data_IF_103290259310
#
_entry.id   IF_103290259310
#
_cell.length_a   1.000
_cell.length_b   1.000
_cell.length_c   1.000
_cell.angle_alpha   90.00
_cell.angle_beta   90.00
_cell.angle_gamma   90.00
#
_symmetry.space_group_name_H-M   'P 1'
#
loop_
_entity.id
_entity.type
_entity.pdbx_description
1 polymer ?
#
# COMPACT_ATOMS: atom_id res chain seq x y z
N UNK A 1 -14.91 -8.99 17.27
CA UNK A 1 -15.71 -9.78 16.31
C UNK A 1 -15.99 -8.85 15.06
N UNK A 2 -15.08 -8.40 14.05
CA UNK A 2 -15.73 -8.26 12.89
C UNK A 2 -16.89 -9.54 12.42
N UNK A 3 -17.47 -8.71 10.63
CA UNK A 3 -18.25 -9.78 10.21
C UNK A 3 -17.75 -10.37 9.54
N UNK A 4 -18.44 -12.10 9.76
CA UNK A 4 -17.45 -13.07 9.83
C UNK A 4 -17.50 -13.43 7.60
N UNK A 5 -18.33 -12.85 6.93
CA UNK A 5 -18.87 -13.61 6.05
C UNK A 5 -17.47 -13.07 4.75
N UNK A 6 -17.00 -12.50 4.72
CA UNK A 6 -15.51 -11.55 3.67
C UNK A 6 -14.42 -11.16 4.46
N UNK A 7 -14.22 -11.81 5.28
CA UNK A 7 -12.58 -10.80 6.08
C UNK A 7 -11.99 -12.08 6.29
N UNK A 8 -10.76 -11.88 5.83
CA UNK A 8 -9.52 -12.61 5.80
C UNK A 8 -8.46 -11.69 6.99
N UNK A 9 -8.29 -12.96 8.07
CA UNK A 9 -7.23 -12.41 8.60
C UNK A 9 -6.12 -12.60 8.98
N UNK A 10 -5.26 -11.95 8.83
CA UNK A 10 -3.59 -12.31 8.73
C UNK A 10 -2.84 -12.08 9.89
N UNK A 11 -2.57 -12.62 11.09
CA UNK A 11 -2.00 -12.25 11.96
C UNK A 11 -0.47 -12.32 12.00
N UNK A 12 0.31 -11.58 12.71
CA UNK A 12 1.93 -11.52 12.97
C UNK A 12 2.23 -11.39 14.13
N UNK A 13 2.77 -11.70 14.80
CA UNK A 13 3.54 -11.99 16.43
C UNK A 13 4.60 -10.78 16.36
N UNK A 14 5.53 -10.47 15.98
CA UNK A 14 6.29 -9.24 15.88
C UNK A 14 6.27 -8.67 14.71
N UNK A 15 6.93 -7.07 14.42
CA UNK A 15 7.14 -6.58 13.33
C UNK A 15 7.82 -7.35 11.98
N UNK A 16 9.05 -8.17 12.65
CA UNK A 16 9.46 -8.60 11.17
C UNK A 16 8.66 -9.60 10.50
N UNK A 17 7.81 -10.16 11.14
CA UNK A 17 7.06 -10.79 10.35
C UNK A 17 5.63 -9.92 9.66
N UNK A 18 5.03 -9.17 10.57
CA UNK A 18 4.52 -8.49 10.22
C UNK A 18 4.48 -7.66 8.60
N UNK A 19 5.86 -7.29 8.55
CA UNK A 19 6.19 -6.60 7.64
C UNK A 19 6.31 -7.60 6.26
N UNK A 20 7.14 -8.88 6.46
CA UNK A 20 6.59 -9.82 5.89
C UNK A 20 5.79 -9.96 5.30
N UNK A 21 4.22 -10.51 5.96
CA UNK A 21 3.14 -10.80 5.09
C UNK A 21 2.52 -9.58 4.55
N UNK A 22 3.07 -7.83 4.94
CA UNK A 22 2.09 -7.02 4.31
C UNK A 22 2.88 -7.03 2.91
N UNK A 23 4.23 -7.16 2.74
CA UNK A 23 4.80 -7.42 1.32
C UNK A 23 4.46 -8.59 0.72
N UNK A 24 4.38 -9.61 1.04
CA UNK A 24 3.79 -11.05 0.26
C UNK A 24 2.35 -10.75 0.32
N UNK A 25 0.97 -10.40 0.93
CA UNK A 25 0.08 -10.39 0.38
C UNK A 25 -0.91 -9.07 0.02
N UNK A 26 -0.34 -8.33 0.44
CA UNK A 26 -0.89 -7.11 0.01
C UNK A 26 -2.09 -6.72 0.68
N UNK A 27 -2.34 -6.92 2.24
CA UNK A 27 -3.50 -6.72 2.19
C UNK A 27 -4.38 -5.34 1.99
N UNK A 28 -5.70 -5.37 2.02
CA UNK A 28 -6.42 -3.88 1.78
C UNK A 28 -6.65 -3.52 2.70
N UNK A 29 -6.06 -3.58 4.29
CA UNK A 29 -5.98 -2.68 5.55
C UNK A 29 -5.09 -2.84 6.35
N UNK A 30 -4.34 -2.77 7.25
CA UNK A 30 -3.05 -2.91 8.25
C UNK A 30 -3.64 -2.10 9.55
N UNK A 31 -3.62 -3.46 10.65
CA UNK A 31 -3.23 -2.63 11.54
C UNK A 31 -2.28 -3.30 12.51
N UNK A 32 -1.92 -2.09 13.16
CA UNK A 32 -0.44 -1.75 13.45
C UNK A 32 -0.44 -1.57 14.79
N UNK A 33 0.00 -2.76 15.60
CA UNK A 33 0.50 -1.80 17.41
C UNK A 33 1.86 -1.01 17.13
N UNK A 34 2.08 -0.26 17.80
CA UNK A 34 3.13 0.51 18.16
C UNK A 34 4.31 0.03 18.50
N UNK A 35 4.17 -1.21 19.63
CA UNK A 35 5.10 -1.53 20.28
C UNK A 35 5.10 -2.76 19.67
N UNK A 36 6.36 -3.22 19.08
CA UNK A 36 6.22 -4.90 18.46
C UNK A 36 7.74 -5.44 19.00
N UNK A 37 7.89 -6.33 19.33
CA UNK A 37 9.08 -7.40 19.61
C UNK A 37 9.58 -7.42 18.31
N UNK A 38 10.86 -6.87 18.08
CA UNK A 38 12.22 -7.42 17.10
C UNK A 38 12.24 -6.07 16.14
N UNK A 39 11.36 -5.20 15.74
CA UNK A 39 10.51 -5.06 14.94
C UNK A 39 9.60 -3.96 15.60
N UNK A 40 9.74 -2.40 15.61
CA UNK A 40 8.59 -1.62 16.10
C UNK A 40 7.43 -1.05 14.87
N UNK A 41 6.48 -0.98 15.55
CA UNK A 41 5.51 -0.53 14.74
C UNK A 41 5.86 0.44 13.76
N UNK A 42 6.64 1.95 14.52
CA UNK A 42 7.26 2.64 13.72
C UNK A 42 8.12 2.05 13.02
N UNK A 43 9.30 1.35 12.92
CA UNK A 43 10.19 0.55 12.31
C UNK A 43 9.24 0.12 10.81
N UNK A 44 8.09 -0.61 11.16
CA UNK A 44 7.09 -1.15 10.08
C UNK A 44 6.66 -0.42 9.58
N UNK A 45 6.20 0.85 10.11
CA UNK A 45 5.25 2.01 9.31
C UNK A 45 6.42 2.70 7.91
N UNK A 46 7.63 2.93 8.90
CA UNK A 46 8.79 3.21 7.77
C UNK A 46 9.03 3.27 6.58
N UNK A 47 9.37 1.24 6.82
CA UNK A 47 9.67 0.50 5.73
C UNK A 47 8.48 0.45 4.51
N UNK A 48 6.97 0.43 5.40
CA UNK A 48 6.22 0.30 4.37
C UNK A 48 5.71 1.63 3.72
N UNK A 49 6.48 2.94 4.17
CA UNK A 49 6.24 3.75 3.67
C UNK A 49 7.57 4.28 2.52
N UNK A 50 8.56 3.43 2.51
CA UNK A 50 9.15 3.57 1.45
C UNK A 50 8.86 2.49 0.13
N UNK A 51 8.32 1.83 0.12
CA UNK A 51 7.94 1.10 -0.97
C UNK A 51 6.22 1.66 -1.45
N UNK A 52 6.22 2.14 -3.10
CA UNK A 52 5.21 3.01 -3.45
C UNK A 52 3.81 2.15 -3.55
N UNK A 53 3.70 0.65 -3.84
CA UNK A 53 2.80 -0.36 -3.27
C UNK A 53 2.19 -0.23 -2.47
N UNK A 54 3.31 -0.36 -1.28
CA UNK A 54 2.60 -0.36 0.24
C UNK A 54 2.38 0.47 0.72
N UNK A 55 2.86 1.71 0.31
CA UNK A 55 2.12 2.94 1.23
C UNK A 55 1.06 3.75 0.78
N UNK A 56 0.10 2.88 0.08
CA UNK A 56 -1.84 3.15 -0.59
C UNK A 56 -2.25 2.47 0.40
N UNK A 57 -1.71 1.18 1.14
CA UNK A 57 -2.01 0.77 1.85
C UNK A 57 -3.13 1.38 3.21
N UNK A 58 -4.15 1.55 3.60
CA UNK A 58 -4.81 2.02 4.71
C UNK A 58 -4.22 1.30 5.96
N UNK A 59 -3.55 2.41 6.76
CA UNK A 59 -3.27 1.80 8.07
C UNK A 59 -3.83 2.86 9.08
N UNK A 60 -3.96 2.06 10.16
CA UNK A 60 -4.08 2.08 11.46
C UNK A 60 -3.22 1.68 12.44
N UNK A 61 -2.81 2.71 13.37
CA UNK A 61 -1.84 2.83 14.12
C UNK A 61 -2.19 2.50 15.86
N UNK A 62 -2.12 1.67 16.34
CA UNK A 62 -2.59 1.38 17.91
C UNK A 62 -1.67 1.41 18.77
N UNK A 63 -1.68 2.70 19.73
CA UNK A 63 -0.57 2.78 20.68
C UNK A 63 -1.46 2.62 22.29
N UNK A 64 -1.09 2.15 23.55
CA UNK A 64 -1.54 2.98 24.60
C UNK A 64 -0.20 3.79 25.17
N UNK A 65 0.21 4.30 24.48
CA UNK A 65 1.08 5.13 24.67
C UNK A 65 1.51 6.20 23.58
N UNK A 66 0.34 7.35 23.27
CA UNK A 66 0.09 8.58 22.51
C UNK A 66 1.42 9.63 22.52
N UNK A 67 1.98 9.37 23.70
CA UNK A 67 3.30 10.26 23.70
C UNK A 67 4.32 9.71 22.97
N UNK A 68 4.87 8.63 22.88
CA UNK A 68 5.95 7.83 21.81
C UNK A 68 5.25 8.03 20.28
N UNK A 69 3.97 8.10 20.10
CA UNK A 69 3.66 8.61 18.82
C UNK A 69 4.10 9.90 18.01
N UNK A 70 3.43 10.95 19.18
CA UNK A 70 3.45 11.81 18.60
C UNK A 70 4.76 12.53 18.96
N UNK A 71 5.68 11.88 19.73
CA UNK A 71 7.05 12.53 19.76
C UNK A 71 8.02 11.85 18.21
N UNK A 72 7.04 11.02 17.39
CA UNK A 72 7.80 10.22 16.16
C UNK A 72 7.24 11.13 14.76
N UNK A 73 5.84 11.49 15.16
CA UNK A 73 5.06 12.41 14.16
C UNK A 73 4.32 13.29 14.67
N UNK A 74 3.98 14.33 14.62
CA UNK A 74 2.83 15.29 14.99
C UNK A 74 1.82 15.33 14.59
N UNK A 75 0.32 15.57 15.32
CA UNK A 75 -0.65 15.50 14.64
C UNK A 75 -0.94 16.71 13.86
N UNK A 76 -2.08 16.88 12.69
CA UNK A 76 -2.65 15.40 12.29
C UNK A 76 -2.11 14.42 11.60
N UNK A 77 -2.38 13.17 11.80
CA UNK A 77 -1.75 12.30 10.95
C UNK A 77 -1.91 12.29 9.76
N UNK A 78 -1.20 12.59 8.89
CA UNK A 78 -1.75 12.51 7.43
C UNK A 78 -1.86 11.19 6.58
N UNK A 79 -1.25 10.38 7.09
CA UNK A 79 -1.11 9.51 6.07
C UNK A 79 -1.80 7.68 6.84
N UNK A 80 -1.73 7.53 8.04
CA UNK A 80 -2.43 6.91 8.98
C UNK A 80 -3.52 7.21 9.85
N UNK A 81 -4.58 6.60 10.28
CA UNK A 81 -5.47 6.76 11.38
C UNK A 81 -4.59 6.26 12.60
N UNK A 82 -5.21 7.17 13.53
CA UNK A 82 -4.69 6.27 15.14
C UNK A 82 -5.87 6.02 15.84
N UNK A 83 -5.56 5.13 16.76
CA UNK A 83 -6.48 4.65 17.99
C UNK A 83 -5.77 4.43 18.66
N UNK A 84 -6.14 4.91 20.21
CA UNK A 84 -5.09 4.61 21.33
C UNK A 84 -5.71 3.63 22.11
N UNK A 85 -5.20 2.93 22.89
CA UNK A 85 -5.75 1.71 23.62
C UNK A 85 -5.98 2.26 25.01
N UNK A 86 -6.66 1.67 25.97
CA UNK A 86 -8.02 0.64 25.42
C UNK A 86 -8.46 1.36 24.77
N UNK A 87 -9.26 0.62 23.25
CA UNK A 87 -10.41 0.92 22.48
C UNK A 87 -11.54 -0.01 22.57
N UNK A 88 -12.98 0.99 22.26
CA UNK A 88 -14.11 0.31 22.00
C UNK A 88 -14.43 0.19 20.49
N UNK A 89 -15.12 -0.70 20.26
CA UNK A 89 -15.90 -1.14 18.67
C UNK A 89 -15.47 -0.35 17.68
N UNK A 90 -16.79 0.75 18.65
CA UNK A 90 -17.04 1.81 17.80
C UNK A 90 -15.77 2.94 17.35
N UNK A 91 -14.66 2.84 18.10
CA UNK A 91 -13.51 3.68 17.79
C UNK A 91 -12.60 3.37 16.87
N UNK A 92 -12.33 1.84 16.67
CA UNK A 92 -12.09 1.13 16.13
C UNK A 92 -12.38 1.13 14.10
N UNK A 93 -13.99 1.28 14.74
CA UNK A 93 -14.54 0.97 13.28
C UNK A 93 -14.27 2.93 12.88
N UNK A 94 -14.08 3.44 13.60
CA UNK A 94 -14.16 5.25 13.16
C UNK A 94 -12.51 5.49 12.69
N UNK A 95 -11.75 4.66 13.09
CA UNK A 95 -10.32 5.08 12.94
C UNK A 95 -9.92 3.94 11.45
N UNK A 96 -10.60 3.04 11.17
CA UNK A 96 -10.56 2.17 10.07
C UNK A 96 -11.45 3.09 8.97
N UNK A 97 -12.50 3.75 9.46
CA UNK A 97 -12.81 4.23 8.31
C UNK A 97 -12.54 5.67 7.92
N UNK A 98 -11.13 6.34 9.03
CA UNK A 98 -10.42 7.34 8.49
C UNK A 98 -9.13 6.75 8.08
N UNK A 99 -9.10 6.04 8.22
CA UNK A 99 -7.55 5.69 7.31
C UNK A 99 -8.21 4.78 5.97
N UNK A 100 -9.44 4.12 5.80
CA UNK A 100 -9.73 4.14 4.26
C UNK A 100 -9.85 5.34 3.87
N UNK A 101 -10.19 6.19 4.30
CA UNK A 101 -10.34 7.80 3.69
C UNK A 101 -8.97 8.75 3.52
N UNK A 102 -8.16 8.38 3.85
CA UNK A 102 -6.61 8.77 4.04
C UNK A 102 -5.92 8.07 2.60
N UNK A 103 -6.03 6.28 2.35
CA UNK A 103 -5.38 6.26 1.90
C UNK A 103 -6.26 6.48 0.25
N UNK A 104 -7.32 6.77 -0.03
CA UNK A 104 -7.96 7.17 -0.85
C UNK A 104 -7.14 8.79 -1.62
N UNK A 105 -6.88 9.30 -0.83
CA UNK A 105 -6.09 10.79 -1.11
C UNK A 105 -4.74 10.35 -1.40
N UNK A 106 -3.87 9.32 -0.77
CA UNK A 106 -2.37 8.79 -2.03
C UNK A 106 -2.96 8.86 -3.55
N UNK A 107 -2.44 9.18 -4.47
CA UNK A 107 -2.25 8.91 -5.93
C UNK A 107 -1.49 7.35 -5.91
N UNK A 108 -3.08 6.74 -6.19
CA UNK A 108 -2.58 5.11 -6.69
C UNK A 108 -2.41 5.21 -7.70
N UNK A 109 -1.38 4.21 -8.08
CA UNK A 109 -1.29 4.01 -9.23
C UNK A 109 -2.66 3.47 -10.32
N UNK A 110 -2.86 3.90 -10.84
CA UNK A 110 -4.26 3.51 -11.59
C UNK A 110 -3.96 2.03 -12.24
N UNK A 111 -4.49 1.27 -11.60
CA UNK A 111 -4.14 -0.47 -11.22
C UNK A 111 -5.90 -0.08 -12.42
N UNK A 112 -5.53 -0.49 -13.60
CA UNK A 112 -6.77 -0.82 -14.59
C UNK A 112 -7.63 -2.27 -13.77
N UNK A 113 -8.66 -1.28 -13.41
CA UNK A 113 -10.05 -2.43 -12.95
C UNK A 113 -10.94 -2.50 -14.56
N UNK A 114 -10.93 -3.66 -14.53
CA UNK A 114 -12.15 -4.09 -15.36
C UNK A 114 -13.68 -3.39 -15.17
N UNK A 115 -13.28 -2.32 -15.58
CA UNK A 115 -14.80 -1.63 -15.82
C UNK A 115 -15.81 -2.20 -16.10
N UNK A 116 -16.75 -2.47 -15.04
CA UNK A 116 -17.72 -2.57 -15.06
C UNK A 116 -19.35 -1.79 -15.70
N UNK A 117 -18.61 -1.32 -16.69
CA UNK A 117 -19.70 -0.33 -17.22
C UNK A 117 -21.58 -0.27 -17.15
N UNK A 118 -22.37 -0.32 -16.15
CA UNK A 118 -23.38 -0.49 -16.15
C UNK A 118 -23.72 1.02 -15.71
N UNK A 119 -24.53 2.26 -16.61
CA UNK A 119 -24.91 3.17 -15.48
C UNK A 119 -24.94 4.38 -15.50
N UNK A 120 -24.76 5.25 -16.31
CA UNK A 120 -25.30 6.49 -15.98
C UNK A 120 -24.35 8.28 -15.79
N UNK A 121 -24.10 8.84 -17.01
CA UNK A 121 -23.65 10.22 -17.18
C UNK A 121 -22.58 10.48 -16.87
N UNK A 122 -21.20 10.64 -17.83
CA UNK A 122 -20.50 11.32 -17.44
C UNK A 122 -20.60 12.93 -17.24
N UNK A 123 -20.02 13.64 -16.05
CA UNK A 123 -19.90 15.12 -16.51
C UNK A 123 -18.83 15.70 -17.11
N UNK A 124 -19.01 17.02 -17.50
CA UNK A 124 -18.34 17.46 -18.80
C UNK A 124 -16.50 17.55 -19.00
N UNK A 125 -15.55 16.87 -17.92
CA UNK A 125 -14.41 17.13 -17.87
C UNK A 125 -13.37 16.11 -18.27
N UNK A 126 -14.04 15.43 -19.33
CA UNK A 126 -13.38 14.32 -20.04
C UNK A 126 -11.81 14.61 -21.02
N UNK A 127 -11.66 15.73 -20.99
CA UNK A 127 -10.81 15.95 -22.72
C UNK A 127 -9.15 15.88 -21.98
N UNK A 128 -8.96 16.56 -20.75
CA UNK A 128 -7.47 16.87 -20.61
C UNK A 128 -7.06 15.64 -19.94
N UNK A 129 -8.07 14.68 -19.21
CA UNK A 129 -7.83 13.69 -18.63
C UNK A 129 -7.63 12.23 -19.64
N UNK A 130 -8.00 12.31 -20.73
CA UNK A 130 -7.97 11.19 -21.74
C UNK A 130 -5.94 11.50 -22.47
N UNK A 131 -6.05 12.78 -22.24
CA UNK A 131 -4.24 12.76 -23.19
C UNK A 131 -3.46 12.30 -22.32
N UNK A 132 -3.39 12.67 -20.88
CA UNK A 132 -2.38 12.46 -19.65
C UNK A 132 -2.56 10.60 -19.73
N UNK A 133 -3.82 9.92 -19.74
CA UNK A 133 -3.61 8.62 -19.89
C UNK A 133 -2.92 7.87 -20.79
N UNK A 134 -2.95 8.33 -22.18
CA UNK A 134 -3.21 8.02 -23.60
C UNK A 134 -1.34 8.47 -23.50
N UNK A 135 -0.87 9.78 -22.82
CA UNK A 135 0.59 9.58 -22.95
C UNK A 135 1.39 8.70 -21.96
N UNK A 136 0.76 7.92 -21.07
CA UNK A 136 0.97 7.52 -20.29
C UNK A 136 1.28 5.97 -20.27
N UNK A 137 0.49 5.48 -21.08
CA UNK A 137 0.57 4.42 -22.10
C UNK A 137 1.21 4.32 -22.33
N UNK A 138 1.21 5.06 -23.39
CA UNK A 138 2.57 5.37 -24.57
C UNK A 138 4.16 4.92 -24.23
N UNK A 139 4.20 5.89 -23.02
CA UNK A 139 5.83 5.44 -22.16
C UNK A 139 5.90 3.78 -21.36
N UNK A 140 4.79 3.95 -21.16
CA UNK A 140 4.89 2.06 -20.35
C UNK A 140 4.84 1.48 -21.62
N UNK A 141 4.54 1.42 -22.60
CA UNK A 141 5.01 0.63 -24.00
C UNK A 141 6.22 0.75 -24.08
N UNK A 142 6.85 2.06 -23.90
CA UNK A 142 8.50 1.84 -24.50
C UNK A 142 9.28 1.54 -23.32
N UNK A 143 8.70 1.72 -22.46
CA UNK A 143 9.79 1.32 -21.26
C UNK A 143 10.13 -0.55 -21.28
N UNK A 144 8.81 -0.98 -21.32
CA UNK A 144 8.16 -2.17 -21.54
C UNK A 144 9.62 -2.84 -22.83
N UNK A 145 9.31 -2.56 -23.95
CA UNK A 145 10.28 -3.01 -24.77
C UNK A 145 11.88 -2.65 -24.29
N UNK A 146 12.32 -1.56 -24.13
CA UNK A 146 13.54 -1.49 -23.43
C UNK A 146 14.05 -2.80 -22.20
N UNK A 147 13.22 -2.66 -21.62
CA UNK A 147 12.77 -4.05 -20.48
C UNK A 147 12.98 -5.96 -20.98
N UNK A 148 12.63 -5.57 -22.21
CA UNK A 148 12.60 -6.35 -22.53
C UNK A 148 13.97 -6.64 -23.56
N UNK A 149 14.61 -5.67 -24.34
CA UNK A 149 15.76 -5.90 -24.73
C UNK A 149 16.78 -6.19 -23.39
N UNK A 150 17.00 -5.30 -22.55
CA UNK A 150 17.69 -5.36 -21.17
C UNK A 150 18.14 -7.45 -21.09
N UNK A 151 16.49 -7.54 -20.99
CA UNK A 151 16.48 -8.93 -20.65
C UNK A 151 17.22 -10.17 -21.30
N UNK A 152 17.08 -9.77 -22.51
CA UNK A 152 17.38 -10.30 -23.94
C UNK A 152 19.02 -10.17 -24.29
N UNK A 153 20.05 -8.91 -24.04
CA UNK A 153 20.54 -8.57 -23.61
C UNK A 153 21.62 -9.61 -22.29
N UNK A 154 20.70 -9.58 -21.30
CA UNK A 154 21.13 -10.09 -19.79
C UNK A 154 21.22 -11.88 -20.37
N UNK A 155 20.22 -12.44 -21.35
CA UNK A 155 20.42 -13.85 -21.60
C UNK A 155 21.74 -13.89 -22.43
N UNK A 156 22.23 -13.36 -23.54
CA UNK A 156 22.60 -13.63 -24.23
C UNK A 156 24.61 -12.93 -24.02
N UNK A 157 24.47 -12.32 -22.60
CA UNK A 157 25.52 -12.16 -21.74
C UNK A 157 26.15 -13.50 -20.63
N UNK A 158 25.06 -14.60 -20.18
CA UNK A 158 24.75 -15.20 -19.39
C UNK A 158 25.14 -16.46 -20.51
N UNK A 159 24.58 -16.80 -21.56
CA UNK A 159 24.79 -17.90 -22.58
C UNK A 159 26.48 -17.67 -22.75
N UNK A 160 26.45 -16.38 -23.59
CA UNK A 160 28.39 -16.56 -23.21
C UNK A 160 29.37 -16.97 -22.35
N UNK A 161 28.81 -16.64 -20.94
CA UNK A 161 29.90 -16.73 -19.85
C UNK A 161 29.73 -18.48 -19.56
N UNK A 162 28.97 -19.18 -19.86
CA UNK A 162 28.53 -20.91 -19.97
C UNK A 162 28.92 -21.40 -20.71
N UNK A 163 29.51 -20.68 -22.45
CA UNK A 163 30.35 -21.41 -23.22
C UNK A 163 32.22 -21.16 -23.49
N UNK A 164 32.48 -20.47 -22.14
CA UNK A 164 33.36 -20.56 -22.34
C UNK A 164 34.49 -21.05 -20.40
N UNK A 165 33.28 -21.97 -20.13
CA UNK A 165 33.59 -23.17 -19.25
C UNK A 165 34.27 -24.55 -20.06
#
# INVERSE_FOLDING_TARGET
MLPEDNIEVLEAKDGVEGYNLIRSEKPNLIMLDFLLPKMSGWDVYQEVQKEYDLKTIPLVLMSGRKEEVIEKLTEPFEYFSFVEKPFEKKQLLEAIRDAMAKAKKHPQPKTPQPANYQNGSVPKDTAVMTQEIYNLRQQMSKMQNEIDTLKGQLRKVLEFIQQRR
#
